data_IF_590365470125
#
_entry.id   IF_590365470125
#
_cell.length_a   1.000
_cell.length_b   1.000
_cell.length_c   1.000
_cell.angle_alpha   90.00
_cell.angle_beta   90.00
_cell.angle_gamma   90.00
#
_symmetry.space_group_name_H-M   'P 1'
#
loop_
_entity.id
_entity.type
_entity.pdbx_description
1 polymer ?
#
# COMPACT_ATOMS: atom_id res chain seq x y z
N UNK A 1 -51.11 -47.87 16.34
CA UNK A 1 -49.28 -47.52 17.17
C UNK A 1 -48.57 -49.30 17.06
N UNK A 2 -47.40 -48.93 17.30
CA UNK A 2 -46.36 -49.57 16.47
C UNK A 2 -46.75 -50.98 16.18
N UNK A 3 -45.63 -52.02 15.70
CA UNK A 3 -45.86 -53.58 15.08
C UNK A 3 -45.17 -54.38 16.15
N UNK A 4 -45.72 -55.63 15.69
CA UNK A 4 -44.88 -56.94 15.84
C UNK A 4 -44.57 -58.00 14.93
N UNK A 5 -42.82 -57.82 14.07
CA UNK A 5 -42.43 -59.26 14.06
C UNK A 5 -42.60 -60.14 12.74
N UNK A 6 -42.13 -60.07 11.66
CA UNK A 6 -42.65 -60.58 10.50
C UNK A 6 -40.58 -61.65 10.34
N UNK A 7 -40.76 -63.12 10.52
CA UNK A 7 -39.94 -64.02 10.03
C UNK A 7 -38.64 -63.98 9.49
N UNK A 8 -38.06 -65.05 10.36
CA UNK A 8 -37.23 -66.09 9.76
C UNK A 8 -36.44 -66.05 8.27
N UNK A 9 -35.48 -65.98 7.83
CA UNK A 9 -34.60 -66.78 6.98
C UNK A 9 -33.26 -66.79 7.04
N UNK A 10 -32.22 -67.97 7.11
CA UNK A 10 -30.76 -68.13 6.58
C UNK A 10 -30.72 -68.22 4.85
N UNK A 11 -29.92 -67.96 4.57
CA UNK A 11 -28.53 -69.12 4.56
C UNK A 11 -27.14 -68.55 4.42
N UNK A 12 -26.01 -68.90 5.22
CA UNK A 12 -24.25 -69.41 4.33
C UNK A 12 -23.85 -68.14 3.28
N UNK A 13 -22.87 -67.64 4.08
CA UNK A 13 -21.49 -67.27 3.48
C UNK A 13 -20.14 -67.53 4.25
N UNK A 14 -19.76 -68.59 3.62
CA UNK A 14 -18.36 -68.92 3.78
C UNK A 14 -17.34 -67.04 4.19
N UNK A 15 -16.40 -67.72 5.38
CA UNK A 15 -14.92 -68.35 4.65
C UNK A 15 -14.15 -67.44 6.24
N UNK A 16 -13.18 -68.49 6.71
CA UNK A 16 -12.37 -68.41 7.92
C UNK A 16 -10.96 -67.77 7.72
N UNK A 17 -10.12 -67.14 8.49
CA UNK A 17 -8.65 -67.50 8.58
C UNK A 17 -8.74 -67.53 9.67
N UNK A 18 -7.42 -68.57 9.96
CA UNK A 18 -6.70 -69.04 11.58
C UNK A 18 -6.29 -68.49 11.96
N UNK A 19 -6.31 -68.64 13.76
CA UNK A 19 -4.84 -68.75 14.04
C UNK A 19 -3.45 -67.81 14.51
N UNK A 20 -4.07 -67.30 15.81
CA UNK A 20 -2.70 -66.74 16.73
C UNK A 20 -1.71 -65.73 16.76
N UNK A 21 -2.43 -64.80 17.80
CA UNK A 21 -1.65 -64.21 18.79
C UNK A 21 -0.19 -64.81 19.15
N UNK A 22 0.63 -64.02 19.28
CA UNK A 22 1.93 -63.74 19.81
C UNK A 22 2.63 -62.53 18.91
N UNK A 23 3.09 -62.00 19.51
CA UNK A 23 3.02 -61.16 20.92
C UNK A 23 4.32 -59.63 20.85
N UNK A 24 4.07 -59.14 21.18
CA UNK A 24 4.97 -58.04 21.92
C UNK A 24 6.38 -57.87 21.25
N UNK A 25 7.61 -56.94 21.08
CA UNK A 25 7.60 -55.44 20.91
C UNK A 25 8.59 -55.30 20.13
N UNK A 26 8.91 -54.15 19.22
CA UNK A 26 9.92 -53.60 19.05
C UNK A 26 9.56 -52.30 18.34
N UNK A 27 9.46 -51.28 18.97
CA UNK A 27 9.84 -49.88 18.92
C UNK A 27 10.80 -49.35 18.02
N UNK A 28 10.19 -49.16 16.59
CA UNK A 28 10.77 -48.00 15.91
C UNK A 28 9.56 -46.95 15.85
N UNK A 29 10.68 -45.67 16.75
CA UNK A 29 10.12 -44.66 16.72
C UNK A 29 10.53 -44.23 15.88
N UNK A 30 9.13 -43.89 14.67
CA UNK A 30 9.89 -43.30 13.31
C UNK A 30 9.47 -41.32 14.03
N UNK A 31 10.59 -40.97 14.13
CA UNK A 31 11.27 -39.65 13.93
C UNK A 31 10.31 -39.06 12.77
N UNK A 32 9.31 -38.80 12.80
CA UNK A 32 8.67 -37.79 11.32
C UNK A 32 9.22 -36.41 11.93
N UNK A 33 10.51 -36.20 11.25
CA UNK A 33 10.65 -34.58 11.55
C UNK A 33 9.34 -33.67 10.51
N UNK A 34 8.40 -33.58 10.89
CA UNK A 34 7.37 -32.50 10.05
C UNK A 34 8.18 -31.39 9.83
N UNK A 35 9.11 -30.55 9.50
CA UNK A 35 9.54 -29.36 9.39
C UNK A 35 8.62 -28.41 8.41
N UNK A 36 8.13 -27.82 9.95
CA UNK A 36 7.06 -26.79 9.44
C UNK A 36 8.05 -25.69 8.50
N UNK A 37 7.93 -25.81 7.75
CA UNK A 37 8.61 -24.23 6.99
C UNK A 37 7.29 -23.15 7.01
N UNK A 38 7.18 -22.72 8.26
CA UNK A 38 6.60 -21.28 8.65
C UNK A 38 6.38 -20.61 7.35
N UNK A 39 5.52 -20.85 6.46
CA UNK A 39 5.52 -19.31 5.50
C UNK A 39 4.91 -18.17 6.53
N UNK A 40 5.33 -17.58 6.82
CA UNK A 40 5.31 -16.58 7.31
C UNK A 40 4.85 -15.42 6.28
N UNK A 41 3.42 -15.74 5.79
CA UNK A 41 2.79 -14.33 4.94
C UNK A 41 2.43 -13.29 5.87
N UNK A 42 3.96 -12.60 5.28
CA UNK A 42 3.69 -11.29 6.25
C UNK A 42 2.22 -10.41 5.73
N UNK A 43 1.02 -10.48 6.08
CA UNK A 43 0.18 -9.62 5.16
C UNK A 43 0.85 -8.06 5.11
N UNK A 44 1.29 -8.06 3.95
CA UNK A 44 1.93 -6.31 3.66
C UNK A 44 0.79 -5.82 3.13
N UNK A 45 0.18 -5.20 4.35
CA UNK A 45 -0.86 -3.78 4.07
C UNK A 45 -0.54 -2.91 3.07
N UNK A 46 -1.28 -2.80 2.13
CA UNK A 46 -0.99 -1.78 1.27
C UNK A 46 -0.85 -0.40 1.66
N UNK A 47 -0.33 0.68 1.34
CA UNK A 47 -0.14 1.81 1.54
C UNK A 47 -1.40 2.58 0.97
N UNK A 48 -2.49 2.45 1.43
CA UNK A 48 -3.62 3.18 1.49
C UNK A 48 -3.61 5.14 2.12
N UNK A 49 -4.23 5.85 1.44
CA UNK A 49 -4.41 7.26 2.04
C UNK A 49 -6.10 7.88 1.24
N UNK A 50 -6.58 8.45 1.77
CA UNK A 50 -7.85 8.83 1.14
C UNK A 50 -8.98 7.75 1.00
N UNK A 51 -8.66 6.97 1.33
CA UNK A 51 -9.47 5.84 0.92
C UNK A 51 -8.93 4.75 -0.34
N UNK A 52 -7.52 5.27 -1.45
CA UNK A 52 -7.35 4.59 -2.07
C UNK A 52 -6.19 3.87 -1.72
N UNK A 53 -5.48 2.96 -2.43
CA UNK A 53 -4.65 2.34 -2.79
C UNK A 53 -3.65 2.89 -3.83
N UNK A 54 -2.39 2.97 -3.47
CA UNK A 54 -1.25 3.41 -4.11
C UNK A 54 -0.76 2.23 -5.31
N UNK A 55 -0.86 2.28 -6.50
CA UNK A 55 -0.40 1.37 -7.28
C UNK A 55 -1.56 0.19 -7.93
N UNK A 56 -2.81 0.45 -6.74
CA UNK A 56 -3.82 -0.37 -7.05
C UNK A 56 -4.75 -0.05 -7.68
N UNK A 57 -5.74 1.18 -6.79
CA UNK A 57 -6.68 1.63 -7.16
C UNK A 57 -6.34 2.22 -8.75
N UNK A 58 -7.20 1.93 -9.62
CA UNK A 58 -7.55 2.69 -10.67
C UNK A 58 -8.77 4.34 -10.72
N UNK A 59 -8.13 4.56 -12.26
CA UNK A 59 -8.88 5.84 -12.49
C UNK A 59 -10.25 5.89 -12.33
N UNK A 60 -11.07 4.87 -13.22
CA UNK A 60 -12.62 5.27 -12.44
C UNK A 60 -13.22 4.68 -11.25
N UNK A 61 -12.24 3.90 -10.27
CA UNK A 61 -12.79 3.59 -8.91
C UNK A 61 -12.31 5.31 -8.18
N UNK A 62 -11.33 5.78 -8.53
CA UNK A 62 -11.23 7.37 -7.94
C UNK A 62 -12.45 8.17 -8.83
N UNK A 63 -13.04 8.15 -9.51
CA UNK A 63 -14.01 8.93 -9.82
C UNK A 63 -15.56 9.07 -9.71
N UNK A 64 -15.53 7.61 -9.25
CA UNK A 64 -16.99 6.82 -8.52
C UNK A 64 -17.25 7.49 -7.02
N UNK A 65 -16.24 7.31 -6.35
CA UNK A 65 -16.14 7.22 -4.84
C UNK A 65 -15.63 8.96 -4.89
N UNK A 66 -14.87 9.34 -5.56
CA UNK A 66 -14.75 10.88 -5.17
C UNK A 66 -15.16 11.71 -6.53
N UNK A 67 -16.54 12.04 -7.02
CA UNK A 67 -16.67 12.74 -7.88
C UNK A 67 -17.12 14.30 -8.09
N UNK A 68 -16.49 14.85 -6.77
CA UNK A 68 -15.94 16.42 -6.77
C UNK A 68 -14.82 16.61 -7.52
N UNK A 69 -14.16 15.48 -7.39
CA UNK A 69 -12.76 16.31 -7.92
C UNK A 69 -12.92 16.03 -10.20
N UNK A 70 -12.19 16.94 -10.36
CA UNK A 70 -11.95 17.59 -11.01
C UNK A 70 -11.06 16.61 -12.30
N UNK A 71 -10.88 16.98 -13.79
CA UNK A 71 -9.92 16.63 -14.66
C UNK A 71 -8.56 17.75 -14.23
N UNK A 72 -7.43 17.37 -13.75
CA UNK A 72 -6.19 17.94 -13.73
C UNK A 72 -5.31 18.10 -14.80
N UNK A 73 -6.07 17.23 -16.25
CA UNK A 73 -4.82 17.01 -17.17
C UNK A 73 -3.86 15.86 -17.16
N UNK A 74 -2.67 15.76 -18.38
CA UNK A 74 -2.12 14.93 -18.23
C UNK A 74 -0.33 15.23 -17.52
N UNK A 75 -0.38 14.46 -16.36
CA UNK A 75 0.96 14.78 -15.63
C UNK A 75 2.27 14.35 -16.68
N UNK A 76 2.85 15.23 -16.28
CA UNK A 76 4.39 15.14 -17.52
C UNK A 76 5.37 14.31 -16.80
N UNK A 77 5.43 13.34 -15.54
CA UNK A 77 6.53 12.81 -15.23
C UNK A 77 5.80 11.44 -15.12
N UNK A 78 4.42 11.12 -15.18
CA UNK A 78 4.02 9.75 -14.99
C UNK A 78 3.49 9.49 -16.50
N UNK A 79 3.00 10.70 -17.78
CA UNK A 79 1.88 10.54 -18.58
C UNK A 79 0.51 10.52 -18.76
N UNK A 80 0.17 9.76 -16.90
CA UNK A 80 -0.77 9.83 -16.58
C UNK A 80 -2.06 10.63 -16.67
N UNK A 81 -3.32 10.36 -16.53
CA UNK A 81 -4.10 11.04 -16.34
C UNK A 81 -4.37 11.93 -14.69
N UNK A 82 -4.42 12.96 -14.61
CA UNK A 82 -5.11 13.33 -12.87
C UNK A 82 -6.09 14.10 -12.97
N UNK A 83 -6.24 13.94 -11.28
CA UNK A 83 -7.69 14.32 -10.54
C UNK A 83 -7.21 15.74 -9.42
N UNK A 84 -7.84 16.72 -9.68
CA UNK A 84 -7.77 18.13 -8.78
C UNK A 84 -9.18 18.09 -8.02
N UNK A 85 -9.37 18.28 -6.38
CA UNK A 85 -10.05 19.39 -6.42
C UNK A 85 -10.12 19.53 -4.67
N UNK A 86 -10.94 20.02 -4.13
CA UNK A 86 -11.07 20.76 -2.59
C UNK A 86 -11.62 19.48 -2.24
N UNK A 87 -10.98 19.38 -0.96
CA UNK A 87 -10.69 18.49 -0.07
C UNK A 87 -11.74 18.49 0.59
N UNK A 88 -12.67 19.15 0.84
CA UNK A 88 -13.79 19.12 1.91
C UNK A 88 -14.93 17.84 1.87
N UNK A 89 -14.60 17.08 1.41
CA UNK A 89 -15.33 15.73 1.11
C UNK A 89 -14.15 14.44 2.19
N UNK A 90 -13.73 14.78 2.40
CA UNK A 90 -12.29 13.66 3.06
C UNK A 90 -12.50 14.23 4.46
N UNK A 91 -13.32 15.48 4.97
CA UNK A 91 -12.99 15.51 6.20
C UNK A 91 -12.20 15.88 6.81
N UNK A 92 -10.96 16.13 6.44
CA UNK A 92 -9.76 16.14 7.27
C UNK A 92 -9.37 17.95 7.74
N UNK A 93 -9.24 18.14 8.75
CA UNK A 93 -8.92 19.25 9.13
C UNK A 93 -7.67 19.78 8.54
N UNK A 94 -7.90 21.20 8.01
CA UNK A 94 -6.72 21.77 7.55
C UNK A 94 -6.21 21.63 6.10
N UNK A 95 -6.83 20.44 5.49
CA UNK A 95 -6.11 20.02 4.13
C UNK A 95 -6.61 21.12 3.63
N UNK A 96 -6.69 21.93 2.32
CA UNK A 96 -7.14 22.36 1.37
C UNK A 96 -7.61 22.23 -0.08
N UNK A 97 -6.24 21.21 -0.71
CA UNK A 97 -6.66 20.40 -2.07
C UNK A 97 -5.99 19.44 -1.82
N UNK A 98 -6.46 18.61 -2.80
CA UNK A 98 -6.04 17.06 -3.54
C UNK A 98 -5.44 17.09 -4.93
N UNK A 99 -4.69 16.48 -5.00
CA UNK A 99 -3.89 16.15 -6.47
C UNK A 99 -3.94 14.39 -6.38
N UNK A 100 -4.67 13.75 -7.67
CA UNK A 100 -4.50 12.32 -7.62
C UNK A 100 -3.25 12.19 -9.05
N UNK A 101 -2.82 11.44 -9.36
CA UNK A 101 -1.82 11.16 -10.44
C UNK A 101 -1.47 9.63 -10.75
N UNK A 102 -2.44 9.72 -11.58
CA UNK A 102 -2.29 7.92 -12.51
C UNK A 102 -0.93 7.91 -13.09
N UNK A 103 -0.55 6.43 -13.44
CA UNK A 103 0.39 6.12 -13.96
C UNK A 103 -0.25 6.01 -16.10
N UNK A 104 0.35 5.16 -16.69
CA UNK A 104 -0.22 5.40 -18.18
C UNK A 104 -0.86 4.03 -17.96
N UNK A 105 -1.13 3.62 -17.13
CA UNK A 105 -1.78 2.06 -16.59
C UNK A 105 -3.31 2.41 -16.32
N UNK A 106 -3.68 3.72 -16.15
CA UNK A 106 -4.22 4.42 -14.95
C UNK A 106 -4.43 3.61 -13.63
N UNK A 107 -3.56 3.33 -13.35
CA UNK A 107 -2.97 2.96 -11.40
C UNK A 107 -2.52 3.98 -10.59
N UNK A 108 -3.05 4.75 -9.65
CA UNK A 108 -2.39 5.48 -8.79
C UNK A 108 -1.33 5.50 -8.69
N UNK A 109 -0.79 6.67 -8.48
CA UNK A 109 0.75 6.87 -8.70
C UNK A 109 1.13 7.95 -7.42
N UNK A 110 -0.11 8.72 -7.25
CA UNK A 110 0.30 9.98 -6.37
C UNK A 110 -1.04 10.42 -5.99
N UNK A 111 -0.76 9.79 -4.54
CA UNK A 111 -1.94 11.39 -3.61
C UNK A 111 -0.87 11.83 -3.25
N UNK A 112 -0.79 13.46 -3.43
CA UNK A 112 -0.89 15.17 -2.82
C UNK A 112 -1.78 15.55 -2.33
N UNK A 113 -1.63 16.48 -0.96
CA UNK A 113 -2.39 16.67 0.06
C UNK A 113 -1.85 17.86 -0.03
N UNK A 114 -2.44 19.34 -0.22
CA UNK A 114 -1.97 20.33 0.38
C UNK A 114 -2.53 21.11 1.84
N UNK A 115 -1.66 21.50 2.89
CA UNK A 115 -2.40 21.58 4.11
C UNK A 115 -1.69 23.28 4.59
N UNK A 116 -2.09 23.89 5.49
CA UNK A 116 -1.97 24.84 6.35
C UNK A 116 -0.78 24.28 6.71
N UNK A 117 0.47 24.87 6.88
CA UNK A 117 1.61 24.66 7.39
C UNK A 117 1.54 23.97 8.87
N UNK A 118 0.74 24.87 10.12
CA UNK A 118 0.47 24.81 10.63
C UNK A 118 0.50 23.20 11.61
N UNK A 119 0.13 22.24 10.41
CA UNK A 119 -0.53 20.67 10.58
C UNK A 119 0.42 20.37 10.83
N UNK A 120 1.71 20.65 10.61
CA UNK A 120 3.31 19.76 10.00
C UNK A 120 3.13 19.02 11.28
N UNK A 121 3.09 19.53 12.44
CA UNK A 121 3.54 18.81 13.68
C UNK A 121 2.28 17.70 13.71
N UNK A 122 1.26 18.01 13.68
CA UNK A 122 0.21 16.98 13.94
C UNK A 122 0.51 15.54 12.63
N UNK A 123 0.75 16.02 11.35
CA UNK A 123 0.61 14.99 10.11
C UNK A 123 1.86 14.38 10.05
N UNK A 124 3.11 15.36 10.75
CA UNK A 124 4.23 14.17 11.31
C UNK A 124 4.04 13.49 11.90
N UNK A 125 3.92 13.79 13.15
CA UNK A 125 3.27 12.63 14.66
C UNK A 125 1.93 11.84 13.82
N UNK A 126 1.46 11.79 13.06
CA UNK A 126 0.20 10.45 12.53
C UNK A 126 1.33 9.88 11.43
N UNK A 127 2.12 10.51 10.54
CA UNK A 127 2.63 9.61 9.61
C UNK A 127 4.04 8.67 10.45
N UNK A 128 4.67 9.31 11.72
CA UNK A 128 5.37 8.53 12.11
C UNK A 128 5.10 7.48 13.27
N UNK A 129 3.87 7.52 13.52
CA UNK A 129 3.11 6.63 14.44
C UNK A 129 2.54 5.33 13.15
N UNK A 130 2.62 5.45 11.96
CA UNK A 130 2.13 4.56 10.97
C UNK A 130 3.64 3.77 10.21
N UNK A 131 4.30 4.81 9.76
CA UNK A 131 5.54 4.33 8.68
C UNK A 131 6.81 4.91 9.70
N UNK A 132 7.90 3.99 8.80
CA UNK A 132 9.14 3.76 8.72
C UNK A 132 9.61 5.42 8.61
N UNK A 133 10.63 6.08 9.65
CA UNK A 133 10.98 7.17 9.57
C UNK A 133 12.40 6.66 8.45
N UNK A 134 12.25 7.86 6.75
CA UNK A 134 13.66 7.57 6.32
C UNK A 134 14.85 8.14 6.28
N UNK A 135 14.21 9.64 6.77
CA UNK A 135 14.79 10.65 6.91
C UNK A 135 14.03 11.92 7.10
N UNK A 136 14.77 12.72 8.36
CA UNK A 136 13.70 14.01 8.28
C UNK A 136 14.94 15.45 8.58
N UNK A 137 14.35 16.35 7.63
CA UNK A 137 15.24 17.80 8.42
C UNK A 137 14.13 18.86 9.20
N UNK A 138 14.17 18.90 10.44
CA UNK A 138 13.24 20.00 10.83
C UNK A 138 14.00 20.73 12.04
N UNK A 139 14.36 21.97 11.26
CA UNK A 139 15.12 22.68 12.18
C UNK A 139 14.23 23.74 12.61
N UNK A 140 14.88 24.38 13.61
CA UNK A 140 13.83 25.65 14.53
C UNK A 140 13.21 26.43 13.33
N UNK A 141 14.54 26.96 12.89
CA UNK A 141 14.10 28.19 11.46
C UNK A 141 14.57 27.38 10.61
N UNK A 142 13.29 27.88 9.45
CA UNK A 142 13.87 27.28 7.86
C UNK A 142 12.44 26.27 7.74
N UNK A 143 13.07 25.80 6.22
CA UNK A 143 11.76 24.86 6.10
C UNK A 143 12.20 23.45 6.56
N UNK A 144 10.57 22.78 6.64
CA UNK A 144 11.19 21.32 7.58
C UNK A 144 10.35 20.78 6.30
N UNK A 145 11.29 19.34 6.66
CA UNK A 145 10.70 18.23 5.18
C UNK A 145 11.14 16.86 6.34
N UNK A 146 10.33 15.37 5.75
CA UNK A 146 10.47 14.60 6.46
C UNK A 146 10.11 13.81 5.35
N UNK A 147 10.78 12.38 5.17
CA UNK A 147 10.72 11.19 4.31
C UNK A 147 10.20 9.81 5.20
N UNK A 148 8.87 9.34 4.64
CA UNK A 148 8.42 8.29 5.38
C UNK A 148 8.62 6.89 4.23
N UNK A 149 9.18 5.67 4.92
CA UNK A 149 9.06 4.45 3.90
C UNK A 149 7.75 3.10 4.02
N UNK A 150 7.19 2.92 3.07
CA UNK A 150 6.61 1.58 3.79
C UNK A 150 6.34 0.37 2.00
N UNK A 151 7.08 -0.32 2.46
CA UNK A 151 6.98 -1.17 1.06
C UNK A 151 7.54 -0.43 -0.25
N UNK A 152 6.76 -0.29 -1.56
CA UNK A 152 7.10 0.10 -3.08
C UNK A 152 6.68 1.78 -3.01
N UNK A 153 5.89 2.38 -1.44
CA UNK A 153 5.55 3.78 -1.42
C UNK A 153 6.61 4.53 -0.59
N UNK A 154 6.27 6.00 -0.65
CA UNK A 154 7.02 6.83 -0.72
C UNK A 154 6.12 8.05 0.31
N UNK A 155 6.30 8.93 1.47
CA UNK A 155 5.28 9.62 1.92
C UNK A 155 6.50 10.46 2.10
N UNK A 156 6.47 12.02 1.39
CA UNK A 156 7.29 13.25 1.37
C UNK A 156 6.22 13.95 2.30
N UNK A 157 6.67 14.63 3.62
CA UNK A 157 6.18 15.78 3.82
C UNK A 157 7.00 16.67 3.29
N UNK A 158 7.00 18.49 3.02
CA UNK A 158 7.82 19.52 2.59
C UNK A 158 7.05 20.79 3.42
N UNK A 159 7.19 21.42 3.82
CA UNK A 159 6.70 22.80 4.21
C UNK A 159 7.97 23.95 4.20
N UNK A 160 7.85 24.64 3.03
CA UNK A 160 8.64 25.68 2.69
C UNK A 160 8.17 26.78 4.20
N UNK A 161 9.91 26.96 4.53
CA UNK A 161 10.17 28.33 5.19
C UNK A 161 8.86 29.41 4.63
N UNK A 162 8.75 29.91 3.91
CA UNK A 162 8.22 31.28 3.28
C UNK A 162 6.60 30.48 2.34
N UNK A 163 6.44 29.90 3.16
CA UNK A 163 4.95 29.64 2.24
C UNK A 163 3.85 29.17 4.00
N UNK A 164 2.89 29.57 3.30
CA UNK A 164 1.71 29.22 4.47
C UNK A 164 0.84 27.95 4.09
N UNK A 165 1.66 26.97 3.29
CA UNK A 165 1.17 25.83 3.10
C UNK A 165 2.41 24.69 3.28
N UNK A 166 1.96 23.65 3.24
CA UNK A 166 2.66 22.10 3.36
C UNK A 166 1.78 21.32 2.54
N UNK A 167 2.69 20.19 1.87
CA UNK A 167 2.86 19.43 1.10
C UNK A 167 2.80 17.70 1.51
N UNK A 168 1.83 16.88 1.28
CA UNK A 168 2.19 15.42 1.96
C UNK A 168 1.76 14.97 0.49
N UNK A 169 3.19 14.06 0.09
CA UNK A 169 2.64 13.27 -0.91
C UNK A 169 3.04 11.99 -0.97
N UNK A 170 2.09 10.96 -0.78
CA UNK A 170 2.03 9.82 -0.87
C UNK A 170 2.78 9.27 -2.55
N UNK A 171 3.73 8.21 -3.08
CA UNK A 171 4.01 8.49 -4.11
C UNK A 171 4.72 6.76 -4.37
N UNK A 172 4.38 6.28 -5.60
CA UNK A 172 4.88 4.79 -5.62
C UNK A 172 6.64 5.25 -6.14
N UNK A 173 7.33 4.52 -5.87
CA UNK A 173 8.98 4.32 -5.98
C UNK A 173 9.20 4.19 -7.58
N UNK A 174 8.64 3.98 -8.45
CA UNK A 174 8.17 4.00 -9.76
C UNK A 174 8.37 5.76 -10.32
N UNK A 175 7.11 6.21 -9.27
CA UNK A 175 6.68 7.31 -9.53
C UNK A 175 8.24 8.57 -9.32
N UNK A 176 8.61 7.68 -8.04
CA UNK A 176 9.82 8.84 -7.75
C UNK A 176 10.64 8.75 -8.24
N UNK A 177 11.33 7.83 -8.86
CA UNK A 177 12.24 7.69 -10.06
C UNK A 177 12.31 8.41 -10.80
N UNK A 178 11.08 7.92 -11.42
CA UNK A 178 10.55 9.08 -12.83
C UNK A 178 10.75 10.42 -12.86
N UNK A 179 10.13 11.07 -11.66
CA UNK A 179 10.42 12.11 -11.06
C UNK A 179 11.65 13.35 -11.23
N UNK A 180 12.53 12.14 -10.17
CA UNK A 180 13.92 12.57 -10.17
C UNK A 180 14.93 12.43 -11.37
N UNK A 181 14.21 11.44 -12.15
CA UNK A 181 15.15 11.47 -13.59
C UNK A 181 14.84 12.54 -14.33
N UNK A 182 13.41 12.79 -14.92
CA UNK A 182 13.24 13.91 -15.44
C UNK A 182 13.63 15.64 -15.10
N UNK A 183 13.39 15.88 -13.56
CA UNK A 183 14.12 16.84 -13.32
C UNK A 183 15.77 17.07 -13.22
N UNK A 184 15.97 15.96 -13.11
CA UNK A 184 17.85 15.67 -13.58
C UNK A 184 18.27 16.14 -14.77
N UNK A 185 17.61 15.34 -15.96
CA UNK A 185 17.34 15.99 -16.46
C UNK A 185 17.05 17.81 -17.62
N UNK A 186 16.44 18.48 -17.11
CA UNK A 186 15.64 19.94 -17.13
C UNK A 186 16.95 20.60 -16.45
N UNK A 187 17.42 19.79 -15.17
CA UNK A 187 18.41 20.65 -14.22
C UNK A 187 20.05 21.07 -15.42
N UNK A 188 20.07 19.68 -15.79
CA UNK A 188 21.02 19.51 -16.87
C UNK A 188 21.25 20.53 -18.08
N UNK A 189 20.30 20.40 -18.72
CA UNK A 189 19.58 21.65 -19.91
C UNK A 189 19.63 22.79 -19.58
N UNK A 190 19.08 23.01 -18.33
CA UNK A 190 19.27 24.58 -18.02
C UNK A 190 20.37 24.99 -17.22
N UNK A 191 21.11 24.13 -16.85
CA UNK A 191 22.56 24.91 -16.79
C UNK A 191 23.40 24.82 -18.15
N UNK A 192 23.36 23.97 -18.85
CA UNK A 192 24.16 23.82 -20.41
C UNK A 192 23.81 25.24 -20.96
N UNK A 193 22.69 25.36 -20.43
CA UNK A 193 21.79 27.00 -21.21
C UNK A 193 22.37 27.98 -20.68
N UNK A 194 22.72 27.98 -19.61
CA UNK A 194 23.25 29.31 -19.37
C UNK A 194 24.45 29.13 -19.03
N UNK A 195 25.00 28.03 -18.98
CA UNK A 195 26.68 27.99 -19.30
C UNK A 195 26.92 28.55 -20.69
N UNK A 196 26.11 28.26 -21.49
CA UNK A 196 26.46 29.02 -22.98
C UNK A 196 26.23 30.47 -23.19
N UNK A 197 25.63 30.96 -22.57
CA UNK A 197 25.68 32.42 -21.90
C UNK A 197 26.65 33.27 -21.65
N UNK A 198 27.56 32.53 -21.01
CA UNK A 198 28.88 33.28 -20.29
C UNK A 198 29.94 32.33 -21.00
#
# INVERSE_FOLDING_TARGET
MLPATLKLQHPLTQWRPPSLRRFRWLWQTTLTVAMVMGFSLGLYADVQSLGFTLGKTDYKTVTQQAPSLKDGGINKYSNGKMLKGMSKQFKIQGLKDTLFIFDKQEKLAVIMMTFNKHQFDTVFGYLKSKYALQSKRIPFVGSKRAVFKKEDVKIKMNAPHLSFDMDVMYLTDKFDRDYKRIQRLEQRQKNKREQSQF
#
